data_IF_467395545567
#
_entry.id   IF_467395545567
#
_cell.length_a   1.000
_cell.length_b   1.000
_cell.length_c   1.000
_cell.angle_alpha   90.00
_cell.angle_beta   90.00
_cell.angle_gamma   90.00
#
_symmetry.space_group_name_H-M   'P 1'
#
loop_
_entity.id
_entity.type
_entity.pdbx_description
1 polymer ?
#
# COMPACT_ATOMS: atom_id res chain seq x y z
N UNK A 1 -25.95 3.82 26.21
CA UNK A 1 -25.53 4.49 24.72
C UNK A 1 -24.33 4.68 24.61
N UNK A 2 -22.82 4.90 25.24
CA UNK A 2 -21.92 4.80 24.55
C UNK A 2 -21.42 2.83 24.42
N UNK A 3 -21.56 2.05 24.80
CA UNK A 3 -21.75 0.57 24.50
C UNK A 3 -21.68 -0.02 23.42
N UNK A 4 -23.18 0.87 22.86
CA UNK A 4 -23.37 0.58 21.29
C UNK A 4 -22.61 1.60 20.55
N UNK A 5 -22.26 2.51 20.79
CA UNK A 5 -21.27 3.33 19.94
C UNK A 5 -20.32 2.08 19.59
N UNK A 6 -19.81 2.09 20.53
CA UNK A 6 -18.74 1.31 20.47
C UNK A 6 -18.60 -0.22 19.65
N UNK A 7 -20.00 -1.26 19.52
CA UNK A 7 -19.99 -1.81 18.82
C UNK A 7 -20.57 -1.43 17.61
N UNK A 8 -20.50 -0.39 17.08
CA UNK A 8 -21.14 -0.20 15.21
C UNK A 8 -19.45 0.60 15.39
N UNK A 9 -18.95 1.14 15.47
CA UNK A 9 -17.16 1.53 15.74
C UNK A 9 -16.55 0.21 15.47
N UNK A 10 -16.59 -0.62 16.17
CA UNK A 10 -15.98 -1.95 15.67
C UNK A 10 -16.57 -2.97 14.59
N UNK A 11 -17.87 -2.95 14.48
CA UNK A 11 -18.38 -3.46 13.30
C UNK A 11 -18.00 -2.90 12.01
N UNK A 12 -17.84 -1.45 12.05
CA UNK A 12 -17.85 -0.45 11.22
C UNK A 12 -15.42 -1.37 10.69
N UNK A 13 -15.38 -1.03 11.58
CA UNK A 13 -13.64 -1.21 11.56
C UNK A 13 -13.40 -2.95 11.01
N UNK A 14 -14.20 -4.22 11.16
CA UNK A 14 -13.84 -5.33 11.41
C UNK A 14 -14.17 -5.36 9.42
N UNK A 15 -15.15 -4.50 9.12
CA UNK A 15 -15.70 -4.19 7.63
C UNK A 15 -14.23 -3.84 6.65
N UNK A 16 -14.13 -2.99 7.26
CA UNK A 16 -12.57 -2.41 6.67
C UNK A 16 -11.58 -3.18 6.37
N UNK A 17 -11.46 -4.19 7.61
CA UNK A 17 -10.55 -4.78 7.60
C UNK A 17 -10.23 -6.46 6.74
N UNK A 18 -11.78 -6.27 6.42
CA UNK A 18 -12.13 -7.50 5.24
C UNK A 18 -11.82 -6.92 3.95
N UNK A 19 -11.74 -5.97 3.87
CA UNK A 19 -11.00 -5.43 2.50
C UNK A 19 -9.49 -5.35 2.19
N UNK A 20 -9.10 -4.90 3.84
CA UNK A 20 -7.78 -4.15 3.79
C UNK A 20 -6.63 -5.28 2.94
N UNK A 21 -7.14 -6.40 2.98
CA UNK A 21 -6.16 -7.75 2.66
C UNK A 21 -6.19 -7.33 0.94
N UNK A 22 -7.33 -7.17 0.88
CA UNK A 22 -7.66 -7.32 -0.88
C UNK A 22 -6.91 -5.98 -1.61
N UNK A 23 -7.23 -5.42 -1.08
CA UNK A 23 -7.01 -3.51 -0.96
C UNK A 23 -5.51 -3.62 -1.03
N UNK A 24 -4.93 -3.93 -0.45
CA UNK A 24 -3.34 -4.36 -0.06
C UNK A 24 -2.63 -5.44 -1.32
N UNK A 25 -3.40 -6.51 -1.69
CA UNK A 25 -2.93 -7.26 -2.77
C UNK A 25 -2.66 -6.34 -4.11
N UNK A 26 -3.86 -5.49 -4.63
CA UNK A 26 -4.40 -5.05 -5.64
C UNK A 26 -3.15 -3.38 -5.50
N UNK A 27 -3.06 -2.87 -4.19
CA UNK A 27 -2.18 -1.80 -4.64
C UNK A 27 -0.81 -2.35 -4.72
N UNK A 28 -0.45 -3.92 -3.65
CA UNK A 28 1.09 -3.89 -4.64
C UNK A 28 1.14 -4.52 -6.26
N UNK A 29 0.15 -5.26 -6.54
CA UNK A 29 -0.13 -5.55 -8.44
C UNK A 29 0.48 -4.38 -8.81
N UNK A 30 -0.47 -3.16 -8.62
CA UNK A 30 -0.31 -1.94 -9.58
C UNK A 30 1.04 -1.41 -9.16
N UNK A 31 1.65 -1.73 -8.36
CA UNK A 31 3.01 -1.36 -7.98
C UNK A 31 3.96 -1.46 -8.65
N UNK A 32 3.86 -2.88 -8.44
CA UNK A 32 4.88 -3.35 -9.05
C UNK A 32 4.90 -3.42 -10.76
N UNK A 33 3.61 -3.77 -11.61
CA UNK A 33 3.28 -3.75 -12.72
C UNK A 33 4.01 -2.25 -13.32
N UNK A 34 3.68 -1.30 -12.41
CA UNK A 34 4.19 -0.06 -13.06
C UNK A 34 5.67 0.15 -12.90
N UNK A 35 6.61 -0.34 -11.84
CA UNK A 35 8.05 -0.88 -12.04
C UNK A 35 8.75 -1.35 -12.64
N UNK A 36 8.09 -2.36 -13.08
CA UNK A 36 8.27 -3.36 -14.16
C UNK A 36 8.12 -2.66 -15.91
N UNK A 37 7.05 -1.77 -16.12
CA UNK A 37 6.44 -1.51 -17.30
C UNK A 37 7.96 -0.82 -17.91
N UNK A 38 8.60 -0.02 -17.13
CA UNK A 38 9.97 0.91 -18.03
C UNK A 38 10.87 1.08 -16.64
N UNK A 39 12.59 0.95 -17.54
CA UNK A 39 13.29 0.83 -16.21
C UNK A 39 13.39 2.41 -16.01
N UNK A 40 13.78 2.45 -14.55
CA UNK A 40 13.96 3.54 -13.86
C UNK A 40 12.55 4.02 -13.50
N UNK A 41 11.48 3.21 -13.52
CA UNK A 41 10.57 3.32 -12.38
C UNK A 41 10.43 3.33 -11.15
N UNK A 42 11.54 2.41 -10.82
CA UNK A 42 11.90 2.26 -9.31
C UNK A 42 12.52 3.57 -8.35
N UNK A 43 13.59 4.30 -9.09
CA UNK A 43 14.10 4.91 -9.13
C UNK A 43 13.43 6.09 -8.93
N UNK A 44 12.78 6.38 -9.84
CA UNK A 44 11.32 7.69 -9.99
C UNK A 44 10.60 7.69 -8.98
N UNK A 45 9.87 6.39 -8.70
CA UNK A 45 8.86 6.26 -7.60
C UNK A 45 9.48 6.68 -6.15
N UNK A 46 11.15 6.16 -5.81
CA UNK A 46 11.51 6.39 -4.53
C UNK A 46 11.65 8.08 -4.54
N UNK A 47 12.18 8.72 -5.77
CA UNK A 47 12.35 10.02 -5.75
C UNK A 47 11.35 10.70 -4.99
N UNK A 48 10.11 10.62 -6.10
CA UNK A 48 8.60 11.21 -5.98
C UNK A 48 7.88 10.62 -4.37
N UNK A 49 8.30 9.52 -4.12
CA UNK A 49 7.35 9.07 -2.81
C UNK A 49 8.51 9.31 -1.73
N UNK A 50 9.15 9.79 -1.51
CA UNK A 50 10.13 10.01 -0.32
C UNK A 50 10.74 8.53 0.24
N UNK A 51 9.99 7.24 -0.59
CA UNK A 51 9.91 6.01 0.16
C UNK A 51 11.74 5.71 -0.35
N UNK A 52 12.11 5.34 0.44
CA UNK A 52 13.57 4.67 0.35
C UNK A 52 13.71 3.26 -0.49
N UNK A 53 14.03 3.48 -1.53
CA UNK A 53 14.38 2.33 -2.57
C UNK A 53 14.57 0.99 -2.11
N UNK A 54 15.02 0.63 -1.17
CA UNK A 54 15.24 -0.67 -0.40
C UNK A 54 13.88 -0.97 -0.21
N UNK A 55 12.72 -0.18 0.54
CA UNK A 55 11.92 -0.48 0.85
C UNK A 55 10.74 -1.18 -0.33
N UNK A 56 11.10 -0.41 -1.72
CA UNK A 56 10.13 -0.32 -2.98
C UNK A 56 10.85 -1.79 -3.62
N UNK A 57 12.48 -1.76 -3.47
CA UNK A 57 13.29 -3.15 -4.29
C UNK A 57 12.58 -4.85 -3.06
N UNK A 58 12.53 -3.82 -1.71
CA UNK A 58 11.80 -5.19 -1.22
C UNK A 58 10.16 -5.78 -1.68
N UNK A 59 9.57 -4.91 -1.92
CA UNK A 59 8.11 -4.83 -1.98
C UNK A 59 8.17 -5.93 -3.63
N UNK A 60 9.07 -5.46 -4.87
CA UNK A 60 9.00 -5.93 -5.77
C UNK A 60 9.45 -7.11 -5.50
N UNK A 61 10.80 -7.38 -4.83
CA UNK A 61 11.34 -9.14 -4.63
C UNK A 61 10.36 -9.52 -4.00
N UNK A 62 9.29 -9.36 -2.84
CA UNK A 62 8.28 -10.45 -2.27
C UNK A 62 9.43 -10.35 -0.96
N UNK A 63 10.65 -9.31 -0.44
CA UNK A 63 11.19 -9.64 0.55
C UNK A 63 11.33 -8.53 1.75
N UNK A 64 11.79 -8.86 3.13
CA UNK A 64 11.30 -8.59 4.29
C UNK A 64 10.45 -8.42 4.62
N UNK A 65 10.20 -6.66 5.57
CA UNK A 65 8.63 -6.88 6.09
C UNK A 65 8.23 -5.99 4.94
N UNK A 66 6.60 -6.43 4.95
CA UNK A 66 5.76 -5.77 4.05
C UNK A 66 5.51 -4.14 4.02
N UNK A 67 5.71 -3.15 3.25
CA UNK A 67 5.05 -2.01 3.16
C UNK A 67 3.76 -1.79 3.81
N UNK A 68 3.40 -1.04 5.15
CA UNK A 68 2.09 -0.42 5.66
C UNK A 68 1.42 -0.08 4.67
N UNK A 69 -0.07 0.07 4.72
CA UNK A 69 -1.20 0.16 3.79
C UNK A 69 -1.35 1.46 3.07
N UNK A 70 -0.69 2.86 4.47
CA UNK A 70 -0.40 4.36 3.80
C UNK A 70 0.92 4.06 3.02
N UNK A 71 1.74 3.94 3.22
CA UNK A 71 2.66 3.29 2.14
C UNK A 71 2.67 3.09 0.97
N UNK A 72 1.65 2.07 0.89
CA UNK A 72 1.20 1.67 -0.38
C UNK A 72 0.04 2.56 -1.40
N UNK A 73 -0.85 3.16 -0.48
CA UNK A 73 -1.49 4.14 -1.26
C UNK A 73 -0.10 5.41 -1.30
N UNK A 74 0.74 6.22 -0.50
CA UNK A 74 0.99 6.98 -0.84
C UNK A 74 1.65 6.67 -2.28
N UNK A 75 2.38 5.10 -2.40
CA UNK A 75 3.30 4.60 -3.64
C UNK A 75 2.30 4.98 -4.75
N UNK A 76 1.21 4.29 -4.96
CA UNK A 76 0.40 4.17 -6.15
C UNK A 76 -0.17 6.21 -6.02
N UNK A 77 -0.41 6.92 -5.05
CA UNK A 77 -1.14 7.94 -5.39
C UNK A 77 0.05 8.61 -5.89
N UNK A 78 1.29 8.84 -6.25
CA UNK A 78 2.58 9.28 -6.89
C UNK A 78 2.12 8.93 -8.24
N UNK A 79 1.81 7.16 -8.53
CA UNK A 79 1.88 6.79 -9.82
C UNK A 79 0.86 7.16 -10.45
N UNK A 80 -0.47 7.77 -9.88
CA UNK A 80 -1.78 8.13 -10.82
C UNK A 80 -1.85 9.82 -11.03
N UNK A 81 -0.41 10.35 -10.00
CA UNK A 81 -0.28 12.34 -10.37
C UNK A 81 -0.31 12.27 -11.80
#
# INVERSE_FOLDING_TARGET
MEKDLIKKIIKKRKELLESEASDREALIQYIRQFVESKRGNQAWLANESEVHAQKISNLMNGTGTPPSIETLIKLAEVIIK
#
